data_IF_133428697858
#
_entry.id   IF_133428697858
#
_cell.length_a   1.000
_cell.length_b   1.000
_cell.length_c   1.000
_cell.angle_alpha   90.00
_cell.angle_beta   90.00
_cell.angle_gamma   90.00
#
_symmetry.space_group_name_H-M   'P 1'
#
loop_
_entity.id
_entity.type
_entity.pdbx_description
1 polymer ?
#
# COMPACT_ATOMS: atom_id res chain seq x y z
N UNK A 1 -24.55 -8.20 -8.11
CA UNK A 1 -23.22 -8.87 -7.85
C UNK A 1 -22.47 -7.31 -8.15
N UNK A 2 -21.58 -7.02 -7.38
CA UNK A 2 -20.61 -5.69 -7.00
C UNK A 2 -19.07 -5.97 -8.33
N UNK A 3 -18.48 -5.22 -9.02
CA UNK A 3 -17.70 -5.35 -9.87
C UNK A 3 -16.99 -4.37 -9.81
N UNK A 4 -15.62 -3.87 -9.38
CA UNK A 4 -14.77 -3.19 -9.39
C UNK A 4 -13.29 -3.39 -10.23
N UNK A 5 -13.09 -3.26 -11.44
CA UNK A 5 -12.65 -3.32 -12.71
C UNK A 5 -11.19 -2.10 -12.14
N UNK A 6 -10.01 -3.34 -12.07
CA UNK A 6 -8.60 -2.25 -12.46
C UNK A 6 -8.54 -1.99 -13.60
N UNK A 7 -9.07 -0.61 -13.68
CA UNK A 7 -8.49 0.37 -14.97
C UNK A 7 -8.37 1.53 -14.20
N UNK A 8 -7.50 2.56 -15.09
CA UNK A 8 -6.88 3.44 -14.62
C UNK A 8 -7.84 5.21 -15.57
N UNK A 9 -8.83 5.69 -14.12
CA UNK A 9 -9.32 6.55 -15.01
C UNK A 9 -8.62 8.12 -15.64
N UNK A 10 -7.52 8.46 -14.01
CA UNK A 10 -6.28 9.19 -14.47
C UNK A 10 -5.17 9.47 -13.58
N UNK A 11 -4.11 9.76 -14.07
CA UNK A 11 -3.18 9.65 -13.25
C UNK A 11 -3.11 11.18 -12.80
N UNK A 12 -2.68 11.24 -11.48
CA UNK A 12 -2.60 12.56 -11.41
C UNK A 12 -0.96 12.92 -10.04
N UNK A 13 -0.45 13.89 -9.91
CA UNK A 13 0.50 14.59 -9.42
C UNK A 13 -0.32 14.44 -7.41
N UNK A 14 0.32 13.82 -6.65
CA UNK A 14 0.32 13.77 -5.38
C UNK A 14 -0.77 15.05 -5.05
N UNK A 15 -0.54 16.08 -5.68
CA UNK A 15 -1.39 17.94 -5.13
C UNK A 15 -3.02 17.59 -5.73
N UNK A 16 -3.09 16.30 -6.68
CA UNK A 16 -4.47 16.22 -7.27
C UNK A 16 -4.48 16.39 -8.06
N UNK A 17 -4.02 17.02 -9.49
CA UNK A 17 -3.51 17.88 -10.96
C UNK A 17 -3.64 16.59 -11.89
N UNK A 18 -4.80 16.82 -12.67
CA UNK A 18 -4.63 15.73 -13.52
C UNK A 18 -3.16 15.69 -14.31
N UNK A 19 -2.37 14.94 -14.58
CA UNK A 19 -1.28 14.47 -15.71
C UNK A 19 -1.95 13.59 -17.03
N UNK A 20 -2.83 13.13 -17.00
CA UNK A 20 -3.29 12.61 -18.03
C UNK A 20 -4.82 11.87 -17.56
N UNK A 21 -5.71 11.69 -18.61
CA UNK A 21 -6.89 11.33 -18.34
C UNK A 21 -7.38 10.03 -19.37
N UNK A 22 -8.09 9.09 -19.27
CA UNK A 22 -8.33 7.86 -20.17
C UNK A 22 -9.59 7.49 -20.79
N UNK A 23 -9.68 7.38 -21.81
CA UNK A 23 -11.18 7.39 -22.18
C UNK A 23 -11.71 5.94 -21.76
N UNK A 24 -12.32 6.20 -20.70
CA UNK A 24 -13.30 4.76 -20.21
C UNK A 24 -14.75 4.79 -20.62
N UNK A 25 -15.20 5.61 -21.73
CA UNK A 25 -16.71 5.89 -21.76
C UNK A 25 -16.59 4.73 -22.00
N UNK A 26 -16.26 3.76 -23.32
CA UNK A 26 -16.80 2.42 -24.06
C UNK A 26 -16.74 1.45 -23.36
N UNK A 27 -15.95 1.36 -21.90
CA UNK A 27 -16.14 0.23 -20.96
C UNK A 27 -17.67 0.73 -20.15
N UNK A 28 -17.72 1.85 -19.54
CA UNK A 28 -18.93 2.60 -18.95
C UNK A 28 -20.59 2.35 -19.63
N UNK A 29 -20.21 2.69 -20.85
CA UNK A 29 -21.59 2.30 -21.91
C UNK A 29 -21.67 0.50 -22.06
N UNK A 30 -20.38 0.12 -21.94
CA UNK A 30 -20.66 -1.04 -22.39
C UNK A 30 -21.72 -1.97 -21.37
N UNK A 31 -20.44 -1.14 -19.57
CA UNK A 31 -21.31 -1.95 -18.77
C UNK A 31 -22.08 -1.64 -17.76
N UNK A 32 -23.21 -0.40 -18.56
CA UNK A 32 -24.91 0.36 -18.48
C UNK A 32 -25.48 -0.84 -19.20
N UNK A 33 -25.16 -1.00 -20.56
CA UNK A 33 -25.60 -1.98 -21.51
C UNK A 33 -26.20 -3.32 -21.03
N UNK A 34 -25.11 -3.59 -19.99
CA UNK A 34 -24.99 -5.13 -19.57
C UNK A 34 -26.20 -5.10 -18.30
N UNK A 35 -26.51 -3.94 -18.23
CA UNK A 35 -27.37 -3.48 -16.72
C UNK A 35 -26.40 -3.48 -15.32
N UNK A 36 -25.29 -2.94 -15.37
CA UNK A 36 -24.42 -2.51 -14.50
C UNK A 36 -24.59 -0.93 -14.31
N UNK A 37 -24.93 -0.42 -13.05
CA UNK A 37 -24.84 0.86 -12.82
C UNK A 37 -23.28 1.41 -12.13
N UNK A 38 -22.81 2.59 -12.92
CA UNK A 38 -21.96 2.85 -12.28
C UNK A 38 -22.22 3.73 -10.25
N UNK A 39 -21.54 3.77 -9.82
CA UNK A 39 -21.64 4.16 -8.74
C UNK A 39 -21.40 5.73 -8.39
N UNK A 40 -20.87 6.41 -9.34
CA UNK A 40 -20.26 7.95 -9.41
C UNK A 40 -18.75 7.71 -8.89
N UNK A 41 -18.05 8.78 -9.26
CA UNK A 41 -16.80 9.33 -8.92
C UNK A 41 -15.83 9.48 -7.09
N UNK A 42 -16.43 8.28 -6.30
CA UNK A 42 -16.34 8.53 -5.12
C UNK A 42 -14.75 8.64 -4.39
N UNK A 43 -14.92 9.47 -3.14
CA UNK A 43 -13.56 9.95 -2.86
C UNK A 43 -13.59 9.40 -1.29
N UNK A 44 -12.50 9.26 -0.66
CA UNK A 44 -12.33 8.95 0.70
C UNK A 44 -12.30 7.58 0.81
N UNK A 45 -12.22 7.28 2.35
CA UNK A 45 -12.61 5.57 2.90
C UNK A 45 -13.73 5.02 2.63
N UNK A 46 -14.49 3.93 1.91
CA UNK A 46 -15.45 3.15 2.32
C UNK A 46 -15.37 1.83 2.71
N UNK A 47 -17.03 1.27 3.49
CA UNK A 47 -16.50 -0.27 3.86
C UNK A 47 -16.51 -0.84 2.93
N UNK A 48 -17.13 -0.77 1.44
CA UNK A 48 -17.79 -1.61 1.08
C UNK A 48 -17.20 -1.59 -0.37
N UNK A 49 -16.78 -0.87 -0.68
CA UNK A 49 -15.60 -0.40 -2.25
C UNK A 49 -14.34 -0.35 -1.89
N UNK A 50 -13.80 -1.16 -3.04
CA UNK A 50 -12.21 -0.70 -2.95
C UNK A 50 -11.57 0.47 -3.10
N UNK A 51 -10.65 1.08 -2.58
CA UNK A 51 -9.80 2.55 -2.78
C UNK A 51 -9.46 2.51 -4.40
N UNK A 52 -10.08 3.91 -4.37
CA UNK A 52 -10.21 4.37 -6.21
C UNK A 52 -8.54 5.03 -6.47
N UNK A 53 -8.16 5.62 -5.44
CA UNK A 53 -6.91 6.81 -5.58
C UNK A 53 -5.98 6.29 -5.21
N UNK A 54 -4.57 5.17 -5.50
CA UNK A 54 -3.65 4.68 -5.25
C UNK A 54 -2.36 5.34 -5.95
N UNK A 55 -1.18 5.58 -4.38
CA UNK A 55 0.23 6.18 -4.92
C UNK A 55 0.84 5.03 -5.61
N UNK A 56 1.16 5.25 -6.70
CA UNK A 56 2.39 4.29 -7.08
C UNK A 56 3.60 5.04 -7.35
N UNK A 57 4.58 3.86 -7.01
CA UNK A 57 6.07 4.37 -7.15
C UNK A 57 6.49 3.79 -8.55
N UNK A 58 6.81 4.16 -9.62
CA UNK A 58 7.13 3.42 -11.20
C UNK A 58 8.91 3.31 -10.87
N UNK A 59 9.09 1.42 -10.92
CA UNK A 59 9.98 0.96 -10.33
C UNK A 59 10.94 0.84 -11.85
N UNK A 60 10.40 0.96 -13.34
CA UNK A 60 10.41 0.53 -13.97
C UNK A 60 11.93 1.71 -15.01
N UNK A 61 12.68 0.31 -15.09
CA UNK A 61 13.99 1.16 -15.76
C UNK A 61 14.72 2.02 -14.89
N UNK A 62 14.21 2.23 -13.76
CA UNK A 62 15.68 2.86 -12.84
C UNK A 62 16.03 1.90 -11.25
N UNK A 63 17.32 2.38 -11.04
CA UNK A 63 18.37 1.90 -10.36
C UNK A 63 17.55 2.39 -8.83
N UNK A 64 17.81 1.58 -7.56
CA UNK A 64 17.95 1.61 -6.16
C UNK A 64 18.36 3.26 -6.58
N UNK A 65 19.43 3.81 -6.35
CA UNK A 65 20.18 4.96 -6.26
C UNK A 65 19.84 6.10 -7.32
N UNK A 66 19.19 5.60 -8.45
CA UNK A 66 18.14 6.68 -9.34
C UNK A 66 16.77 7.05 -8.06
N UNK A 67 16.09 6.16 -7.56
CA UNK A 67 15.06 6.12 -6.80
C UNK A 67 15.22 6.89 -5.89
N UNK A 68 15.80 6.67 -4.90
CA UNK A 68 16.64 7.80 -3.73
C UNK A 68 17.07 8.72 -3.98
N UNK A 69 17.32 9.19 -4.89
CA UNK A 69 17.65 10.46 -5.64
C UNK A 69 16.56 11.11 -5.91
N UNK A 70 14.93 10.86 -6.72
CA UNK A 70 14.38 11.34 -7.12
C UNK A 70 13.00 11.53 -6.10
N UNK A 71 13.47 10.91 -4.75
CA UNK A 71 12.67 11.29 -3.66
C UNK A 71 12.69 12.32 -3.27
N UNK A 72 11.64 13.46 -2.16
CA UNK A 72 12.05 14.45 -1.89
C UNK A 72 13.06 14.55 -0.85
N UNK A 73 13.92 15.69 -0.35
CA UNK A 73 14.88 15.86 0.18
C UNK A 73 14.34 14.95 1.54
N UNK A 74 13.70 15.34 2.14
CA UNK A 74 13.38 15.21 3.60
C UNK A 74 13.11 13.42 3.90
N UNK A 75 12.26 12.93 2.90
CA UNK A 75 12.51 11.37 2.40
C UNK A 75 13.58 10.47 2.47
N UNK A 76 14.27 10.88 1.19
CA UNK A 76 15.89 10.91 1.19
C UNK A 76 16.33 10.61 2.20
N UNK A 77 16.76 11.98 3.06
CA UNK A 77 17.35 12.21 4.34
C UNK A 77 16.90 11.00 5.20
N UNK A 78 15.46 11.20 5.58
CA UNK A 78 14.78 9.86 6.68
C UNK A 78 15.71 8.64 6.28
N UNK A 79 15.77 8.11 5.42
CA UNK A 79 16.24 6.59 4.67
C UNK A 79 17.43 6.84 5.07
N UNK A 80 18.15 7.51 4.67
CA UNK A 80 20.02 7.48 5.09
C UNK A 80 20.08 7.40 6.43
N UNK A 81 19.14 8.32 6.97
CA UNK A 81 20.15 8.51 8.65
C UNK A 81 19.29 6.90 9.09
N UNK A 82 18.51 5.86 8.59
CA UNK A 82 18.03 4.68 9.32
C UNK A 82 19.39 4.18 9.13
N UNK A 83 20.10 3.88 7.83
CA UNK A 83 21.64 3.09 8.17
C UNK A 83 22.69 3.70 8.36
N UNK A 84 22.61 5.01 9.23
CA UNK A 84 23.92 5.56 10.23
C UNK A 84 23.31 5.20 11.57
N UNK A 85 21.98 4.69 11.64
CA UNK A 85 21.42 4.47 13.17
C UNK A 85 21.35 3.25 13.22
N UNK A 86 21.74 2.37 12.51
CA UNK A 86 22.65 0.42 12.19
C UNK A 86 20.83 0.25 12.05
N UNK A 87 19.68 0.27 11.70
CA UNK A 87 17.96 0.26 11.89
C UNK A 87 18.47 -1.17 10.63
N UNK A 88 17.99 -2.29 10.86
CA UNK A 88 18.44 -3.73 10.24
C UNK A 88 16.63 -4.19 10.09
N UNK A 89 16.60 -4.65 8.37
CA UNK A 89 14.95 -4.99 8.34
C UNK A 89 15.06 -7.12 8.14
N UNK A 90 14.15 -7.54 8.79
CA UNK A 90 13.92 -9.02 8.83
C UNK A 90 12.67 -9.77 8.02
N UNK A 91 12.82 -10.03 7.45
CA UNK A 91 11.72 -11.21 6.99
C UNK A 91 10.89 -11.60 8.06
N UNK A 92 9.88 -11.77 8.97
CA UNK A 92 9.49 -12.35 9.96
C UNK A 92 8.61 -13.51 9.51
N UNK A 93 9.33 -14.91 9.52
CA UNK A 93 8.27 -16.17 9.92
C UNK A 93 6.88 -16.35 10.28
N UNK A 94 6.13 -16.92 9.86
CA UNK A 94 4.76 -17.26 10.49
C UNK A 94 4.62 -17.17 11.46
N UNK A 95 6.14 -18.04 12.51
CA UNK A 95 5.79 -18.28 13.99
C UNK A 95 6.52 -16.90 14.94
N UNK A 96 7.04 -15.93 13.94
CA UNK A 96 7.03 -14.81 14.63
C UNK A 96 5.73 -13.84 14.39
N UNK A 97 4.87 -14.27 13.89
CA UNK A 97 3.18 -13.12 13.51
C UNK A 97 3.18 -12.52 14.76
N UNK A 98 2.81 -13.18 15.96
CA UNK A 98 2.29 -12.76 16.97
C UNK A 98 3.83 -11.02 17.49
N UNK A 99 4.55 -10.98 17.24
CA UNK A 99 5.39 -9.96 17.60
C UNK A 99 5.39 -9.29 16.66
N UNK A 100 5.00 -9.05 15.10
CA UNK A 100 4.53 -7.96 14.14
C UNK A 100 3.09 -7.57 14.91
N UNK A 101 1.95 -8.64 15.56
CA UNK A 101 0.70 -8.21 15.73
C UNK A 101 1.28 -6.94 17.11
N UNK A 102 1.91 -7.58 18.50
CA UNK A 102 2.17 -6.77 19.09
C UNK A 102 2.41 -5.13 19.16
N UNK A 103 3.55 -5.14 18.61
CA UNK A 103 3.73 -3.71 17.77
C UNK A 103 2.61 -3.16 17.43
N UNK A 104 2.30 -3.71 16.51
CA UNK A 104 1.15 -3.13 15.94
C UNK A 104 -0.28 -2.72 16.77
N UNK A 105 -0.34 -3.24 17.57
CA UNK A 105 -1.58 -2.54 18.55
C UNK A 105 -1.11 -2.13 19.88
N UNK A 106 0.12 -2.07 19.58
CA UNK A 106 0.53 -0.81 20.45
C UNK A 106 0.30 0.77 19.69
N UNK A 107 0.69 0.29 18.57
CA UNK A 107 0.22 1.59 17.24
C UNK A 107 -0.86 2.24 17.02
N UNK A 108 -2.20 1.01 17.02
CA UNK A 108 -3.34 0.94 16.85
C UNK A 108 -3.92 1.83 18.40
N UNK A 109 -3.76 1.47 19.65
CA UNK A 109 -3.99 2.33 21.01
C UNK A 109 -3.26 3.95 21.02
N UNK A 110 -2.31 4.32 20.17
CA UNK A 110 -1.79 5.54 20.49
C UNK A 110 -2.37 6.23 18.93
N UNK A 111 -2.78 5.86 17.97
CA UNK A 111 -3.51 6.31 16.84
C UNK A 111 -4.65 6.25 16.47
N UNK A 112 -5.85 5.63 17.22
CA UNK A 112 -7.01 5.34 16.99
C UNK A 112 -7.91 4.88 16.09
N UNK A 113 -6.91 4.00 15.08
CA UNK A 113 -7.13 2.84 14.30
C UNK A 113 -7.41 1.69 14.63
N UNK A 114 -8.01 1.23 13.68
CA UNK A 114 -8.74 -0.61 14.54
C UNK A 114 -8.02 -1.30 12.88
N UNK A 115 -6.93 -2.02 12.99
CA UNK A 115 -6.54 -3.40 11.90
C UNK A 115 -7.22 -4.43 12.20
N UNK A 116 -6.94 -5.28 11.25
CA UNK A 116 -7.25 -6.38 11.45
C UNK A 116 -6.46 -7.54 12.08
N UNK A 117 -7.57 -8.50 12.89
CA UNK A 117 -6.82 -9.19 14.04
C UNK A 117 -5.58 -10.26 13.06
N UNK A 118 -4.83 -10.83 14.21
CA UNK A 118 -3.65 -11.77 14.02
C UNK A 118 -4.19 -13.08 13.11
N UNK A 119 -4.94 -13.58 13.11
CA UNK A 119 -5.59 -14.87 12.19
C UNK A 119 -5.43 -14.23 11.12
N UNK A 120 -5.96 -13.12 10.99
CA UNK A 120 -6.12 -12.43 9.47
C UNK A 120 -4.93 -12.61 8.51
N UNK A 121 -3.51 -12.30 9.50
CA UNK A 121 -2.17 -11.84 9.22
C UNK A 121 -1.61 -13.44 8.90
N UNK A 122 -2.05 -14.11 9.93
CA UNK A 122 -1.28 -15.22 9.78
C UNK A 122 -2.52 -16.55 8.47
N UNK A 123 -3.24 -16.09 8.32
CA UNK A 123 -4.29 -16.74 6.95
C UNK A 123 -3.83 -16.23 5.72
N UNK A 124 -3.35 -15.05 5.20
CA UNK A 124 -2.61 -14.16 4.43
C UNK A 124 -1.50 -14.84 4.00
N UNK A 125 -0.38 -15.00 5.02
CA UNK A 125 0.51 -16.18 5.08
C UNK A 125 0.87 -17.25 4.59
N UNK A 126 0.04 -18.04 5.02
CA UNK A 126 -0.49 -19.66 4.49
C UNK A 126 -0.75 -19.52 3.41
N UNK A 127 -1.91 -18.45 2.80
CA UNK A 127 -2.17 -18.38 1.43
C UNK A 127 -1.48 -18.44 0.65
N UNK A 128 -0.63 -17.16 0.55
CA UNK A 128 0.00 -16.39 -0.31
C UNK A 128 1.82 -16.58 -0.45
N UNK A 129 1.88 -17.51 0.71
CA UNK A 129 3.58 -17.62 1.03
C UNK A 129 4.47 -17.04 0.78
N UNK A 130 4.97 -17.35 -0.27
CA UNK A 130 6.29 -16.24 -0.98
C UNK A 130 6.10 -14.94 -1.51
N UNK A 131 4.15 -14.46 -1.88
CA UNK A 131 3.98 -13.65 -2.13
C UNK A 131 3.12 -12.66 -0.91
N UNK A 132 3.20 -12.65 0.15
CA UNK A 132 3.20 -11.89 1.02
C UNK A 132 4.27 -12.03 2.16
N UNK A 133 4.66 -10.74 2.93
CA UNK A 133 5.58 -10.63 3.59
C UNK A 133 5.20 -9.75 5.07
N UNK A 134 5.90 -10.04 6.51
CA UNK A 134 5.73 -9.45 7.25
C UNK A 134 7.52 -8.80 7.63
N UNK A 135 7.73 -7.55 7.88
CA UNK A 135 9.10 -6.99 7.93
C UNK A 135 8.66 -6.54 8.99
N UNK A 136 10.09 -6.64 9.92
CA UNK A 136 10.18 -5.97 10.99
C UNK A 136 11.60 -4.78 11.02
N UNK A 137 11.27 -3.85 11.24
CA UNK A 137 12.60 -2.95 11.73
C UNK A 137 12.95 -2.91 12.65
N UNK A 138 14.34 -2.94 13.11
CA UNK A 138 15.02 -2.97 14.72
C UNK A 138 16.03 -2.78 14.62
N UNK A 139 16.56 -2.03 15.93
CA UNK A 139 18.10 -2.52 16.06
C UNK A 139 18.93 -2.96 16.81
N UNK A 140 20.15 -4.32 16.96
CA UNK A 140 20.48 -4.88 17.51
C UNK A 140 21.28 -4.26 18.39
N UNK A 141 21.08 -4.38 19.61
CA UNK A 141 22.08 -3.64 20.49
C UNK A 141 23.13 -4.76 21.58
N UNK A 142 23.46 -5.82 20.32
CA UNK A 142 24.65 -6.45 21.12
C UNK A 142 25.81 -6.75 20.16
N UNK A 143 25.41 -5.54 18.56
CA UNK A 143 26.84 -5.43 17.91
C UNK A 143 27.41 -4.65 18.24
#
# INVERSE_FOLDING_TARGET
IFVDPYVLENLRQPNGEIIESFDNRALIKTMEELGYKHQGYTVGYDTMSQIRWLSVLNLKDKSEDQLLKEMDYQTRRNIKKTYEMGVKVKTLPIEETNTFFELFKMAEEKHGFKFREEPYFVEMQKTYEDHAMLKLAYIDLQD
#
